data_IF_281292703491
#
_entry.id   IF_281292703491
#
_cell.length_a   1.000
_cell.length_b   1.000
_cell.length_c   1.000
_cell.angle_alpha   90.00
_cell.angle_beta   90.00
_cell.angle_gamma   90.00
#
_symmetry.space_group_name_H-M   'P 1'
#
loop_
_entity.id
_entity.type
_entity.pdbx_description
1 polymer ?
#
# COMPACT_ATOMS: atom_id res chain seq x y z
N UNK A 1 -50.19 22.77 -7.81
CA UNK A 1 -49.64 21.37 -8.02
C UNK A 1 -48.47 21.56 -9.26
N UNK A 2 -47.43 21.99 -8.69
CA UNK A 2 -46.16 21.88 -9.77
C UNK A 2 -45.25 21.06 -9.27
N UNK A 3 -44.86 19.83 -9.80
CA UNK A 3 -43.93 18.80 -9.92
C UNK A 3 -42.68 19.07 -10.52
N UNK A 4 -41.61 18.19 -9.95
CA UNK A 4 -40.31 17.95 -10.57
C UNK A 4 -39.53 19.19 -10.47
N UNK A 5 -38.52 19.27 -9.96
CA UNK A 5 -37.08 18.98 -10.14
C UNK A 5 -35.65 18.21 -9.47
N UNK A 6 -36.21 16.83 -9.81
CA UNK A 6 -34.64 16.39 -8.52
C UNK A 6 -33.47 16.99 -9.78
N UNK A 7 -32.48 17.85 -8.89
CA UNK A 7 -31.34 18.01 -9.43
C UNK A 7 -30.66 16.58 -9.32
N UNK A 8 -30.31 15.38 -10.06
CA UNK A 8 -29.68 14.69 -10.32
C UNK A 8 -28.08 14.87 -10.57
N UNK A 9 -27.29 15.60 -9.41
CA UNK A 9 -26.01 15.14 -9.96
C UNK A 9 -24.71 14.26 -9.32
N UNK A 10 -24.91 13.40 -9.37
CA UNK A 10 -24.34 11.92 -9.55
C UNK A 10 -23.00 12.77 -9.99
N UNK A 11 -22.05 12.78 -9.39
CA UNK A 11 -20.69 13.61 -9.66
C UNK A 11 -19.77 12.98 -8.97
N UNK A 12 -19.30 11.20 -8.28
CA UNK A 12 -18.06 10.91 -8.05
C UNK A 12 -17.75 10.06 -8.61
N UNK A 13 -16.60 9.75 -9.23
CA UNK A 13 -16.35 9.01 -10.14
C UNK A 13 -15.37 8.11 -9.11
N UNK A 14 -15.66 6.79 -9.50
CA UNK A 14 -15.20 5.72 -8.63
C UNK A 14 -14.05 5.29 -9.43
N UNK A 15 -12.79 6.20 -8.38
CA UNK A 15 -11.37 5.70 -8.09
C UNK A 15 -11.36 4.31 -8.70
N UNK A 16 -11.09 4.08 -9.72
CA UNK A 16 -10.43 2.59 -10.00
C UNK A 16 -8.91 3.07 -9.89
N UNK A 17 -8.83 2.59 -8.10
CA UNK A 17 -7.52 2.04 -7.77
C UNK A 17 -7.58 0.47 -8.07
N UNK A 18 -7.37 -0.13 -9.48
CA UNK A 18 -7.05 -1.08 -9.46
C UNK A 18 -5.76 -2.00 -8.44
N UNK A 19 -6.92 -2.19 -7.60
CA UNK A 19 -5.93 -3.05 -6.51
C UNK A 19 -5.62 -4.61 -6.73
N UNK A 20 -4.57 -4.10 -7.94
CA UNK A 20 -4.13 -5.34 -8.53
C UNK A 20 -3.99 -6.70 -7.49
N UNK A 21 -4.58 -6.72 -7.35
CA UNK A 21 -4.90 -8.50 -6.30
C UNK A 21 -3.33 -8.73 -6.15
N UNK A 22 -2.66 -8.98 -4.70
CA UNK A 22 -1.60 -9.19 -4.23
C UNK A 22 -1.50 -10.37 -4.63
N UNK A 23 -0.37 -10.80 -5.87
CA UNK A 23 -0.35 -12.40 -6.30
C UNK A 23 -0.11 -13.40 -5.03
N UNK A 24 -0.77 -14.57 -5.06
CA UNK A 24 -1.13 -16.04 -3.86
C UNK A 24 0.04 -16.11 -4.15
N UNK A 25 1.31 -15.94 -4.11
CA UNK A 25 2.97 -16.24 -3.72
C UNK A 25 3.10 -16.16 -2.38
N UNK A 26 4.12 -16.85 -2.01
CA UNK A 26 4.93 -16.10 -0.66
C UNK A 26 5.92 -15.35 -1.20
N UNK A 27 6.12 -13.64 -0.64
CA UNK A 27 6.73 -13.08 -1.05
C UNK A 27 8.15 -12.77 -0.99
N UNK A 28 9.62 -12.72 -1.79
CA UNK A 28 10.53 -12.74 -1.87
C UNK A 28 11.24 -11.01 -1.70
N UNK A 29 10.51 -10.96 -0.27
CA UNK A 29 11.24 -9.29 0.11
C UNK A 29 12.51 -8.47 -0.46
N UNK A 30 12.79 -7.53 -0.59
CA UNK A 30 13.88 -7.03 -1.25
C UNK A 30 13.93 -5.59 -0.60
N UNK A 31 14.87 -5.00 -0.06
CA UNK A 31 14.65 -3.88 0.57
C UNK A 31 15.19 -2.67 -0.55
N UNK A 32 13.88 -1.79 -1.40
CA UNK A 32 15.08 -0.94 -2.36
C UNK A 32 15.68 0.73 -1.43
N UNK A 33 14.98 1.04 -0.51
CA UNK A 33 15.27 1.92 0.69
C UNK A 33 14.92 1.82 1.65
N UNK A 34 15.83 2.19 2.37
CA UNK A 34 15.86 2.47 4.23
C UNK A 34 15.92 4.15 4.45
N UNK A 35 15.30 4.72 5.63
CA UNK A 35 15.60 5.78 6.29
C UNK A 35 15.55 5.59 7.94
N UNK A 36 16.39 6.21 8.54
CA UNK A 36 16.03 6.11 9.78
C UNK A 36 15.82 7.10 10.53
N UNK A 37 14.74 7.20 11.88
CA UNK A 37 13.87 8.20 12.10
C UNK A 37 14.33 7.44 13.70
N UNK A 38 13.03 8.77 14.77
CA UNK A 38 13.01 8.15 15.92
C UNK A 38 12.62 7.11 16.10
N UNK A 39 11.81 6.24 16.04
CA UNK A 39 11.62 4.68 16.53
C UNK A 39 12.19 3.61 15.57
N UNK A 40 13.05 4.06 15.01
CA UNK A 40 14.10 3.03 14.12
C UNK A 40 14.60 3.51 12.93
N UNK A 41 14.28 2.57 11.87
CA UNK A 41 14.48 2.18 10.48
C UNK A 41 13.06 1.88 9.44
N UNK A 42 12.74 2.67 8.58
CA UNK A 42 11.77 2.50 8.49
C UNK A 42 12.62 1.90 6.53
N UNK A 43 11.79 0.92 6.24
CA UNK A 43 12.48 -0.23 5.12
C UNK A 43 11.13 -0.19 4.04
N UNK A 44 11.32 0.59 3.09
CA UNK A 44 10.52 0.35 1.35
C UNK A 44 10.95 -0.78 0.92
N UNK A 45 10.27 -1.75 1.02
CA UNK A 45 10.17 -3.36 0.28
C UNK A 45 9.75 -3.65 -0.70
N UNK A 46 10.16 -4.00 -1.31
CA UNK A 46 9.57 -4.70 -3.12
C UNK A 46 9.67 -6.39 -2.67
N UNK A 47 8.59 -6.91 -3.62
CA UNK A 47 8.55 -8.45 -3.89
C UNK A 47 9.68 -8.92 -5.11
N UNK A 48 10.50 -9.17 -5.19
CA UNK A 48 11.03 -10.05 -6.55
C UNK A 48 10.47 -10.47 -7.43
N UNK A 49 9.63 -11.20 -7.20
CA UNK A 49 8.56 -11.61 -7.86
C UNK A 49 7.64 -10.89 -8.75
N UNK A 50 6.46 -10.57 -7.92
CA UNK A 50 5.34 -9.53 -8.39
C UNK A 50 5.74 -8.11 -8.58
N UNK A 51 6.43 -7.75 -7.55
CA UNK A 51 6.98 -6.22 -7.48
C UNK A 51 6.02 -5.05 -6.81
N UNK A 52 4.48 -6.12 -6.05
CA UNK A 52 4.21 -5.34 -5.03
C UNK A 52 5.07 -4.80 -4.18
N UNK A 53 4.59 -3.77 -3.14
CA UNK A 53 5.82 -3.11 -2.15
C UNK A 53 5.07 -2.96 -0.89
N UNK A 54 5.58 -2.81 0.13
CA UNK A 54 5.46 -2.76 1.39
C UNK A 54 6.36 -1.97 2.21
N UNK A 55 5.70 -0.90 3.37
CA UNK A 55 6.76 -0.83 4.53
C UNK A 55 6.58 -1.38 5.62
N UNK A 56 7.95 -1.90 5.87
CA UNK A 56 8.50 -2.71 7.22
C UNK A 56 9.30 -1.56 8.39
N UNK A 57 9.68 -1.67 8.82
CA UNK A 57 9.85 -0.99 10.73
C UNK A 57 10.45 -2.15 10.99
N UNK A 58 12.02 -1.83 10.84
CA UNK A 58 12.90 -2.47 11.93
C UNK A 58 13.10 -1.35 13.09
N UNK A 59 12.83 -1.97 14.48
CA UNK A 59 13.04 -1.17 15.81
C UNK A 59 14.51 -1.47 16.09
N UNK A 60 14.55 -2.64 15.99
CA UNK A 60 16.39 -3.07 16.41
C UNK A 60 17.06 -3.70 15.32
N UNK A 61 18.09 -3.12 15.25
CA UNK A 61 19.10 -4.00 13.93
C UNK A 61 19.04 -5.91 14.02
N UNK A 62 19.08 -5.86 15.33
CA UNK A 62 18.80 -7.26 15.31
C UNK A 62 17.78 -8.22 15.20
N UNK A 63 16.52 -7.23 15.68
CA UNK A 63 15.01 -7.98 15.01
C UNK A 63 14.94 -8.08 13.63
N UNK A 64 13.61 -9.09 13.17
CA UNK A 64 13.60 -9.15 12.20
C UNK A 64 12.62 -7.68 11.85
N UNK A 65 12.47 -7.28 10.79
CA UNK A 65 11.99 -6.23 10.05
C UNK A 65 10.04 -6.69 10.08
N UNK A 66 9.48 -6.00 10.70
CA UNK A 66 7.85 -6.20 10.90
C UNK A 66 7.27 -5.27 9.76
N UNK A 67 5.99 -5.60 8.65
CA UNK A 67 5.05 -4.89 7.98
C UNK A 67 4.16 -4.06 8.52
N UNK A 68 4.50 -2.81 8.12
CA UNK A 68 4.11 -1.46 9.02
C UNK A 68 2.94 -1.37 8.05
N UNK A 69 2.88 -1.51 6.65
CA UNK A 69 1.42 -1.56 5.69
C UNK A 69 1.19 -2.51 5.25
N UNK A 70 -0.06 -2.72 4.80
CA UNK A 70 -0.31 -3.63 3.86
C UNK A 70 0.25 -3.21 2.56
N UNK A 71 0.17 -4.91 1.70
CA UNK A 71 0.70 -4.82 0.13
C UNK A 71 0.01 -4.15 -0.81
N UNK A 72 0.76 -3.23 -1.58
CA UNK A 72 0.15 -2.54 -2.61
C UNK A 72 0.73 -2.16 -4.01
N UNK A 73 0.10 -2.37 -5.25
CA UNK A 73 0.57 -2.68 -6.55
C UNK A 73 0.50 -1.28 -6.93
N UNK A 74 1.96 -1.08 -8.07
CA UNK A 74 1.55 0.40 -8.66
C UNK A 74 0.08 0.38 -9.30
#
# INVERSE_FOLDING_TARGET
>A
MTTLEAHGQAHGQAHDHRSTAASPHEHGWVVESGHTVSTGRILYVRCAGCGVRRVDQQDDRRRPPVALSRETAR
#
